data_IF_947762081039
#
_entry.id   IF_947762081039
#
_cell.length_a   1.000
_cell.length_b   1.000
_cell.length_c   1.000
_cell.angle_alpha   90.00
_cell.angle_beta   90.00
_cell.angle_gamma   90.00
#
_symmetry.space_group_name_H-M   'P 1'
#
loop_
_entity.id
_entity.type
_entity.pdbx_description
1 polymer ?
#
# COMPACT_ATOMS: atom_id res chain seq x y z
N UNK A 1 -21.53 21.33 17.82
CA UNK A 1 -20.67 20.46 17.66
C UNK A 1 -20.43 21.14 15.67
N UNK A 2 -19.80 21.51 15.13
CA UNK A 2 -19.00 21.99 14.29
C UNK A 2 -19.30 20.79 13.48
N UNK A 3 -20.44 20.59 12.44
CA UNK A 3 -20.00 19.78 11.86
C UNK A 3 -18.36 18.76 11.00
N UNK A 4 -17.96 18.28 11.25
CA UNK A 4 -16.60 17.83 11.21
C UNK A 4 -16.82 16.92 9.47
N UNK A 5 -16.68 18.03 8.56
CA UNK A 5 -16.53 17.80 6.95
C UNK A 5 -15.70 16.40 6.97
N UNK A 6 -16.48 15.10 6.35
CA UNK A 6 -16.12 13.54 6.68
C UNK A 6 -14.50 14.24 5.59
N UNK A 7 -13.71 13.30 5.61
CA UNK A 7 -12.71 12.99 4.55
C UNK A 7 -13.21 12.53 3.27
N UNK A 8 -12.57 12.82 2.16
CA UNK A 8 -13.49 12.53 1.08
C UNK A 8 -13.61 10.89 0.50
N UNK A 9 -12.19 10.11 1.01
CA UNK A 9 -12.48 8.84 0.74
C UNK A 9 -13.68 8.25 1.62
N UNK A 10 -14.22 8.82 3.33
CA UNK A 10 -14.65 8.29 4.40
C UNK A 10 -16.44 8.64 3.27
N UNK A 11 -16.36 10.03 3.05
CA UNK A 11 -17.32 10.25 2.27
C UNK A 11 -18.17 9.34 1.31
N UNK A 12 -17.07 9.34 -0.01
CA UNK A 12 -17.04 8.04 -1.27
C UNK A 12 -17.91 6.82 -0.53
N UNK A 13 -16.82 6.63 0.30
CA UNK A 13 -17.26 4.97 1.13
C UNK A 13 -18.58 5.31 1.57
N UNK A 14 -19.14 5.90 2.12
CA UNK A 14 -20.11 6.59 2.89
C UNK A 14 -21.46 6.45 1.54
N UNK A 15 -21.28 7.38 0.41
CA UNK A 15 -22.53 7.34 -0.19
C UNK A 15 -22.66 6.73 -1.48
N UNK A 16 -21.48 5.91 -1.81
CA UNK A 16 -21.21 4.90 -2.94
C UNK A 16 -21.29 3.81 -2.98
N UNK A 17 -20.80 3.13 -1.75
CA UNK A 17 -20.65 1.57 -1.09
C UNK A 17 -20.83 1.49 0.36
N UNK A 18 -20.45 0.85 0.80
CA UNK A 18 -20.05 0.34 2.23
C UNK A 18 -19.25 1.84 3.39
N UNK A 19 -19.50 2.18 4.59
CA UNK A 19 -19.05 2.96 5.29
C UNK A 19 -17.76 2.15 5.71
N UNK A 20 -16.92 2.51 5.74
CA UNK A 20 -15.49 1.98 6.02
C UNK A 20 -15.57 2.02 7.96
N UNK A 21 -14.67 0.85 8.38
CA UNK A 21 -14.65 1.12 9.74
C UNK A 21 -14.87 1.83 10.56
N UNK A 22 -15.51 2.11 11.70
CA UNK A 22 -15.22 3.04 12.67
C UNK A 22 -13.49 4.07 13.23
N UNK A 23 -12.48 2.58 13.21
CA UNK A 23 -11.56 3.26 13.15
C UNK A 23 -10.16 3.77 11.95
N UNK A 24 -10.69 3.46 10.85
CA UNK A 24 -10.59 3.80 9.49
C UNK A 24 -11.11 5.53 9.55
N UNK A 25 -12.23 5.62 9.59
CA UNK A 25 -13.24 6.87 9.70
C UNK A 25 -12.50 7.80 10.25
N UNK A 26 -12.39 6.96 11.72
CA UNK A 26 -11.48 8.56 12.47
C UNK A 26 -10.10 8.65 12.24
N UNK A 27 -9.34 7.96 11.29
CA UNK A 27 -8.06 8.06 10.68
C UNK A 27 -7.97 8.83 9.99
N UNK A 28 -8.47 8.74 9.17
CA UNK A 28 -8.94 9.43 7.91
C UNK A 28 -8.93 10.98 8.45
N UNK A 29 -10.46 11.28 8.78
CA UNK A 29 -11.16 12.38 9.38
C UNK A 29 -10.44 12.91 10.16
N UNK A 30 -8.85 12.56 10.85
CA UNK A 30 -7.91 13.16 11.65
C UNK A 30 -8.71 13.48 13.06
N UNK A 31 -9.46 12.44 13.54
CA UNK A 31 -10.04 12.62 14.94
C UNK A 31 -8.68 12.63 15.75
N UNK A 32 -9.21 13.76 17.01
CA UNK A 32 -7.71 14.07 18.49
C UNK A 32 -7.65 12.41 18.84
N UNK A 33 -8.14 12.20 19.09
CA UNK A 33 -7.60 10.47 19.52
C UNK A 33 -6.67 9.83 18.83
N UNK A 34 -6.68 10.12 17.49
CA UNK A 34 -5.74 9.83 16.45
C UNK A 34 -4.92 10.45 15.73
N UNK A 35 -4.46 11.65 16.75
CA UNK A 35 -3.38 12.83 16.16
C UNK A 35 -2.38 12.48 17.55
N UNK A 36 -1.14 11.95 16.99
CA UNK A 36 -0.12 11.34 17.82
C UNK A 36 1.45 11.91 17.58
N UNK A 37 2.33 12.35 18.30
CA UNK A 37 3.23 12.68 17.90
C UNK A 37 4.18 11.54 17.47
N UNK A 38 3.97 10.37 17.94
CA UNK A 38 4.83 8.64 17.74
C UNK A 38 3.99 8.73 16.49
N UNK A 39 2.75 8.53 16.51
CA UNK A 39 2.17 7.56 15.49
C UNK A 39 1.62 8.26 14.19
N UNK A 40 1.54 10.01 14.37
CA UNK A 40 1.66 10.87 13.00
C UNK A 40 -0.26 11.30 13.32
N UNK A 41 -0.78 11.10 12.25
CA UNK A 41 -2.35 11.58 12.01
C UNK A 41 -3.06 11.15 10.51
N UNK A 42 -4.09 11.29 10.30
CA UNK A 42 -4.15 11.33 8.67
C UNK A 42 -4.01 9.92 7.87
N UNK A 43 -3.39 10.19 6.78
CA UNK A 43 -3.11 9.00 5.65
C UNK A 43 -1.99 8.02 6.61
N UNK A 44 -0.97 8.95 7.22
CA UNK A 44 -0.17 8.14 8.51
C UNK A 44 -0.05 7.37 9.14
N UNK A 45 -1.75 7.59 9.80
CA UNK A 45 -1.81 6.09 10.90
C UNK A 45 -2.89 5.71 10.26
N UNK A 46 -4.01 6.10 9.14
CA UNK A 46 -4.69 4.53 8.25
C UNK A 46 -3.57 3.96 7.39
N UNK A 47 -3.02 4.40 6.78
CA UNK A 47 -2.14 3.43 6.05
C UNK A 47 -1.42 2.43 7.02
N UNK A 48 -0.97 2.70 8.18
CA UNK A 48 -0.52 1.71 9.55
C UNK A 48 -1.46 0.87 9.78
N UNK A 49 -2.70 1.11 9.77
CA UNK A 49 -4.06 0.10 9.87
C UNK A 49 -3.85 -0.61 8.58
N UNK A 50 -4.33 -0.13 7.44
CA UNK A 50 -3.71 -0.77 5.89
C UNK A 50 -3.25 -1.95 6.02
N UNK A 51 -1.98 -1.60 6.66
CA UNK A 51 -0.62 -2.26 6.46
C UNK A 51 -0.91 -3.91 7.18
N UNK A 52 -1.67 -3.92 8.35
CA UNK A 52 -2.16 -4.81 8.73
C UNK A 52 -2.70 -5.74 7.61
N UNK A 53 -3.66 -5.25 6.53
CA UNK A 53 -4.13 -6.20 6.09
C UNK A 53 -3.50 -6.45 4.87
N UNK A 54 -2.67 -5.51 4.10
CA UNK A 54 -1.47 -5.16 3.05
C UNK A 54 -0.69 -6.89 3.55
N UNK A 55 0.06 -6.83 4.16
CA UNK A 55 1.16 -7.76 4.66
C UNK A 55 0.83 -9.19 4.51
N UNK A 56 -0.68 -9.32 5.11
CA UNK A 56 -0.61 -10.78 5.06
C UNK A 56 -1.39 -11.32 3.85
N UNK A 57 -0.81 -12.77 3.46
CA UNK A 57 -1.20 -13.47 2.31
C UNK A 57 -2.92 -13.67 2.69
N UNK A 58 -3.95 -13.57 1.21
CA UNK A 58 -4.98 -13.49 1.25
C UNK A 58 -5.37 -14.87 1.79
N UNK A 59 -6.26 -15.09 2.58
CA UNK A 59 -7.38 -16.59 2.30
C UNK A 59 -8.31 -15.80 1.62
N UNK A 60 -8.48 -17.23 0.51
CA UNK A 60 -9.21 -17.12 -0.43
C UNK A 60 -10.67 -17.52 0.29
N UNK A 61 -11.08 -18.04 0.97
CA UNK A 61 -12.37 -18.24 2.09
C UNK A 61 -12.44 -17.53 3.27
N UNK A 62 -11.82 -17.33 3.54
CA UNK A 62 -11.61 -16.15 4.91
C UNK A 62 -12.13 -14.90 4.75
N UNK A 63 -13.22 -14.01 5.69
CA UNK A 63 -13.09 -12.78 5.25
C UNK A 63 -12.91 -11.70 6.28
N UNK A 64 -11.48 -11.74 6.83
CA UNK A 64 -11.00 -11.34 7.60
C UNK A 64 -11.10 -9.64 7.01
N UNK A 65 -10.54 -9.72 5.47
CA UNK A 65 -10.50 -8.30 4.75
C UNK A 65 -11.53 -7.72 5.15
N UNK A 66 -12.99 -7.85 4.83
CA UNK A 66 -13.86 -7.12 5.36
C UNK A 66 -14.68 -6.34 5.97
N UNK A 67 -13.35 -6.58 7.64
CA UNK A 67 -13.72 -5.51 8.35
C UNK A 67 -12.48 -4.21 8.09
N UNK A 68 -12.40 -3.80 7.03
CA UNK A 68 -12.30 -2.64 6.18
C UNK A 68 -13.40 -1.79 6.07
N UNK A 69 -14.72 -2.53 6.17
CA UNK A 69 -15.70 -2.07 6.51
C UNK A 69 -16.17 -2.18 7.93
N UNK A 70 -17.28 -1.67 8.16
CA UNK A 70 -18.31 -1.48 9.66
C UNK A 70 -18.37 -2.24 10.14
N UNK A 71 -19.89 -3.06 9.07
CA UNK A 71 -20.78 -3.80 9.54
C UNK A 71 -21.26 -4.50 8.20
N UNK A 72 -19.84 -5.21 7.38
CA UNK A 72 -20.43 -6.22 6.27
C UNK A 72 -21.12 -7.22 6.59
N UNK A 73 -22.19 -7.85 6.09
CA UNK A 73 -22.99 -8.92 6.53
C UNK A 73 -21.93 -10.08 5.36
N UNK A 74 -21.61 -10.85 5.79
CA UNK A 74 -20.97 -12.15 5.02
C UNK A 74 -21.54 -13.62 4.98
N UNK A 75 -23.10 -13.37 5.24
CA UNK A 75 -24.05 -14.41 5.21
C UNK A 75 -24.28 -14.86 3.30
N UNK A 76 -24.09 -13.35 2.95
CA UNK A 76 -24.22 -13.77 1.43
C UNK A 76 -23.31 -14.43 0.67
N UNK A 77 -22.26 -13.93 1.54
CA UNK A 77 -20.47 -14.66 0.82
C UNK A 77 -20.92 -16.37 1.08
N UNK A 78 -21.24 -16.42 2.53
CA UNK A 78 -20.95 -17.81 2.78
C UNK A 78 -22.14 -18.60 2.27
N UNK A 79 -23.33 -18.17 1.98
CA UNK A 79 -24.27 -18.86 1.01
C UNK A 79 -23.78 -19.47 -0.13
N UNK A 80 -23.11 -18.04 -0.93
CA UNK A 80 -22.63 -18.53 -2.29
C UNK A 80 -21.80 -19.74 -2.19
N UNK A 81 -20.36 -19.69 -1.35
CA UNK A 81 -19.17 -20.41 -1.37
C UNK A 81 -19.79 -21.46 -0.68
N UNK A 82 -20.93 -21.73 -0.09
CA UNK A 82 -21.25 -23.40 0.52
C UNK A 82 -22.44 -24.00 -0.40
N UNK A 83 -22.88 -23.15 -1.46
CA UNK A 83 -24.01 -23.63 -2.45
C UNK A 83 -23.22 -23.59 -4.16
N UNK A 84 -22.06 -23.08 -4.45
CA UNK A 84 -22.10 -23.04 -6.15
C UNK A 84 -22.02 -24.26 -6.43
N UNK A 85 -21.35 -25.38 -6.08
CA UNK A 85 -21.24 -26.64 -6.76
C UNK A 85 -22.52 -27.21 -7.03
N UNK A 86 -23.61 -26.87 -6.04
CA UNK A 86 -25.35 -27.13 -6.64
C UNK A 86 -25.96 -26.64 -7.74
N UNK A 87 -24.95 -25.34 -8.15
CA UNK A 87 -25.61 -24.50 -9.02
C UNK A 87 -24.94 -24.95 -10.43
N UNK A 88 -23.32 -25.58 -10.43
CA UNK A 88 -22.68 -25.56 -11.43
C UNK A 88 -21.49 -25.11 -11.79
N UNK A 89 -21.26 -24.37 -10.51
CA UNK A 89 -20.31 -23.00 -10.16
C UNK A 89 -19.41 -24.02 -9.41
N UNK A 90 -17.87 -24.18 -9.48
CA UNK A 90 -16.78 -23.83 -8.79
C UNK A 90 -15.84 -23.15 -8.57
N UNK A 91 -16.04 -22.25 -6.96
CA UNK A 91 -15.54 -21.20 -6.68
C UNK A 91 -14.24 -21.52 -5.57
N UNK A 92 -13.13 -20.75 -6.20
CA UNK A 92 -11.71 -21.22 -5.17
C UNK A 92 -12.04 -20.37 -4.36
N UNK A 93 -12.11 -19.21 -4.53
CA UNK A 93 -12.14 -17.78 -3.57
C UNK A 93 -13.99 -16.62 -3.55
N UNK A 94 -13.98 -16.00 -2.83
CA UNK A 94 -15.11 -14.90 -3.19
C UNK A 94 -14.37 -13.71 -3.47
N UNK A 95 -13.69 -13.65 -4.00
CA UNK A 95 -13.13 -12.81 -4.59
C UNK A 95 -12.66 -12.38 -5.79
N UNK A 96 -13.01 -11.48 -6.76
CA UNK A 96 -12.91 -11.20 -8.12
C UNK A 96 -14.12 -11.33 -8.83
N UNK A 97 -15.20 -12.09 -8.37
CA UNK A 97 -16.70 -12.24 -8.82
C UNK A 97 -16.84 -11.46 -9.61
N UNK A 98 -17.04 -10.12 -9.98
CA UNK A 98 -17.44 -9.18 -11.01
C UNK A 98 -16.61 -9.87 -12.54
N UNK A 99 -15.11 -9.65 -12.58
CA UNK A 99 -14.46 -10.34 -13.50
C UNK A 99 -14.15 -11.78 -13.79
N UNK A 100 -15.25 -12.58 -13.08
CA UNK A 100 -15.04 -14.38 -13.07
C UNK A 100 -15.96 -14.56 -14.56
N UNK A 101 -15.26 -15.16 -15.54
CA UNK A 101 -15.83 -15.69 -16.79
C UNK A 101 -17.10 -16.64 -16.23
N UNK A 102 -17.20 -17.78 -15.28
CA UNK A 102 -17.63 -18.50 -14.96
C UNK A 102 -18.83 -18.14 -13.90
N UNK A 103 -18.83 -17.51 -13.09
CA UNK A 103 -19.70 -16.49 -12.15
C UNK A 103 -20.70 -15.58 -13.27
N UNK A 104 -20.21 -14.62 -14.31
CA UNK A 104 -20.86 -13.89 -15.44
C UNK A 104 -21.86 -15.34 -16.63
N UNK A 105 -21.17 -16.06 -16.70
CA UNK A 105 -21.79 -17.45 -17.62
C UNK A 105 -22.86 -17.98 -16.74
N UNK A 106 -22.57 -18.38 -15.07
CA UNK A 106 -23.49 -18.97 -14.63
C UNK A 106 -25.22 -18.03 -13.93
N UNK A 107 -24.64 -16.45 -13.70
CA UNK A 107 -25.44 -15.28 -13.53
C UNK A 107 -26.73 -15.06 -14.98
N UNK A 108 -26.43 -15.74 -16.51
CA UNK A 108 -27.02 -15.75 -17.18
C UNK A 108 -27.55 -17.33 -17.28
N UNK A 109 -27.46 -18.02 -16.63
CA UNK A 109 -28.23 -19.59 -16.59
C UNK A 109 -29.19 -19.44 -15.71
N UNK A 110 -28.87 -18.60 -14.14
CA UNK A 110 -29.64 -18.84 -13.45
C UNK A 110 -31.30 -18.35 -13.27
N UNK A 111 -31.90 -18.49 -12.58
CA UNK A 111 -33.15 -17.77 -12.36
C UNK A 111 -32.70 -16.67 -11.33
N UNK A 112 -33.39 -15.52 -11.86
CA UNK A 112 -32.89 -14.09 -11.36
C UNK A 112 -33.85 -13.83 -9.91
N UNK A 113 -34.87 -14.52 -9.62
CA UNK A 113 -35.85 -14.97 -8.33
C UNK A 113 -35.42 -15.81 -7.18
N UNK A 114 -34.09 -16.41 -8.05
CA UNK A 114 -33.69 -17.68 -6.80
C UNK A 114 -32.65 -16.75 -5.63
N UNK A 115 -33.00 -17.24 -4.40
CA UNK A 115 -32.18 -16.22 -3.59
C UNK A 115 -30.70 -16.52 -3.24
N UNK A 116 -29.98 -17.71 -4.36
CA UNK A 116 -28.42 -18.02 -4.34
C UNK A 116 -28.17 -16.94 -5.66
N UNK A 117 -28.99 -16.64 -7.01
CA UNK A 117 -28.83 -15.79 -7.91
C UNK A 117 -28.60 -14.42 -7.35
N UNK A 118 -29.66 -13.64 -6.47
CA UNK A 118 -29.66 -12.60 -6.17
C UNK A 118 -28.18 -12.40 -4.89
N UNK A 119 -27.84 -13.71 -4.63
CA UNK A 119 -26.23 -13.15 -3.22
C UNK A 119 -25.59 -12.67 -4.30
N UNK A 120 -25.33 -13.38 -5.38
CA UNK A 120 -24.36 -13.76 -6.18
C UNK A 120 -24.41 -12.75 -6.99
N UNK A 121 -25.51 -12.09 -7.86
CA UNK A 121 -25.57 -10.77 -8.49
C UNK A 121 -25.25 -9.58 -7.44
N UNK A 122 -25.24 -10.00 -6.23
CA UNK A 122 -25.36 -8.49 -5.70
C UNK A 122 -23.62 -8.24 -5.23
N UNK A 123 -23.12 -9.57 -5.30
CA UNK A 123 -22.00 -9.61 -4.66
C UNK A 123 -20.72 -9.22 -5.75
N UNK A 124 -21.52 -9.57 -7.39
CA UNK A 124 -20.89 -9.05 -8.23
C UNK A 124 -20.75 -7.42 -8.41
N UNK A 125 -22.33 -6.70 -7.92
CA UNK A 125 -22.01 -5.73 -8.46
C UNK A 125 -21.99 -4.83 -7.43
N UNK A 126 -21.04 -4.97 -6.35
CA UNK A 126 -20.35 -4.83 -5.29
C UNK A 126 -19.12 -4.35 -5.73
N UNK A 127 -18.36 -5.75 -5.93
CA UNK A 127 -17.13 -5.99 -6.43
C UNK A 127 -16.60 -4.79 -7.81
N UNK A 128 -17.46 -5.03 -9.05
CA UNK A 128 -17.45 -3.94 -10.01
C UNK A 128 -17.55 -2.62 -9.39
N UNK A 129 -18.17 -2.62 -8.33
CA UNK A 129 -18.47 -1.18 -7.82
C UNK A 129 -17.06 -0.46 -7.27
N UNK A 130 -16.92 -1.39 -6.40
CA UNK A 130 -15.62 -1.34 -5.78
C UNK A 130 -14.23 -1.19 -6.31
N UNK A 131 -13.88 -1.91 -7.62
CA UNK A 131 -12.80 -1.77 -8.18
C UNK A 131 -12.54 -0.25 -8.95
N UNK A 132 -13.98 0.24 -9.21
CA UNK A 132 -14.47 1.44 -10.17
C UNK A 132 -14.81 2.64 -9.50
N UNK A 133 -14.50 2.26 -7.57
CA UNK A 133 -15.17 3.76 -6.71
C UNK A 133 -14.05 4.95 -6.80
N UNK A 134 -13.07 4.60 -7.11
CA UNK A 134 -11.91 5.73 -6.97
C UNK A 134 -12.31 6.62 -8.11
N UNK A 135 -12.81 6.44 -9.01
CA UNK A 135 -13.31 7.75 -9.84
C UNK A 135 -14.09 8.44 -9.46
N UNK A 136 -15.01 8.01 -8.10
CA UNK A 136 -15.32 9.50 -7.53
C UNK A 136 -14.57 10.34 -6.51
N UNK A 137 -13.06 9.90 -6.83
CA UNK A 137 -12.44 10.91 -6.13
C UNK A 137 -11.84 12.05 -7.04
N UNK A 138 -12.09 13.40 -6.52
CA UNK A 138 -11.21 14.36 -7.36
C UNK A 138 -9.85 14.41 -7.07
N UNK A 139 -9.23 14.06 -5.99
CA UNK A 139 -7.86 14.09 -5.31
C UNK A 139 -6.64 12.81 -5.60
N UNK A 140 -5.90 13.22 -6.02
CA UNK A 140 -4.65 12.53 -6.15
C UNK A 140 -4.43 11.45 -4.89
N UNK A 141 -4.30 12.13 -3.83
CA UNK A 141 -4.15 10.84 -2.17
C UNK A 141 -5.66 10.51 -1.91
N UNK A 142 -6.53 10.85 -2.63
CA UNK A 142 -8.20 10.24 -2.24
C UNK A 142 -8.14 8.84 -3.22
N UNK A 143 -7.71 9.34 -4.94
CA UNK A 143 -7.59 8.04 -5.57
C UNK A 143 -6.93 7.10 -5.21
N UNK A 144 -5.53 7.33 -4.65
CA UNK A 144 -4.58 6.33 -4.22
C UNK A 144 -5.00 5.09 -3.01
N UNK A 145 -5.93 6.33 -2.15
CA UNK A 145 -6.73 5.19 -0.98
C UNK A 145 -7.31 4.64 -1.45
N UNK A 146 -8.79 4.48 -2.02
CA UNK A 146 -9.71 4.11 -2.50
C UNK A 146 -8.75 3.31 -3.43
N UNK A 147 -7.88 3.06 -4.31
CA UNK A 147 -7.30 1.87 -4.96
C UNK A 147 -6.85 0.87 -4.14
N UNK A 148 -6.21 1.62 -3.32
CA UNK A 148 -5.91 0.13 -2.01
C UNK A 148 -6.42 -0.43 -1.24
N UNK A 149 -7.56 0.36 -1.10
CA UNK A 149 -8.65 -0.36 -0.31
C UNK A 149 -9.34 -1.45 -0.99
N UNK A 150 -9.65 -0.94 -2.36
CA UNK A 150 -10.33 -2.04 -3.22
C UNK A 150 -9.72 -3.52 -3.57
N UNK A 151 -8.05 -3.14 -3.77
CA UNK A 151 -7.56 -4.10 -4.00
C UNK A 151 -6.83 -5.11 -3.01
N UNK A 152 -7.41 -5.00 -1.33
CA UNK A 152 -7.49 -5.31 -0.40
C UNK A 152 -8.40 -6.49 -0.39
N UNK A 153 -9.43 -6.13 -0.97
CA UNK A 153 -10.28 -6.95 -1.36
C UNK A 153 -10.76 -7.73 -2.96
N UNK A 154 -10.45 -7.01 -4.03
CA UNK A 154 -10.10 -7.54 -4.96
C UNK A 154 -8.75 -7.48 -5.72
N UNK A 155 -8.41 -8.62 -5.09
CA UNK A 155 -6.22 -8.79 -5.30
C UNK A 155 -6.34 -8.20 -6.81
N UNK A 156 -4.98 -7.94 -7.08
CA UNK A 156 -4.64 -7.77 -8.49
C UNK A 156 -4.24 -9.27 -9.23
N UNK A 157 -3.85 -9.39 -10.12
CA UNK A 157 -3.30 -10.77 -10.44
C UNK A 157 -1.71 -10.62 -11.39
N UNK A 158 -0.52 -10.87 -10.59
CA UNK A 158 0.84 -10.57 -11.62
C UNK A 158 0.88 -10.77 -12.92
N UNK A 159 -0.14 -11.70 -13.41
CA UNK A 159 0.29 -11.52 -14.72
C UNK A 159 -0.44 -11.06 -15.63
N UNK A 160 -1.42 -9.85 -15.36
CA UNK A 160 -1.66 -9.32 -15.79
C UNK A 160 -1.14 -7.52 -15.84
N UNK A 161 -0.17 -7.73 -14.69
CA UNK A 161 0.65 -6.14 -14.40
C UNK A 161 1.70 -5.83 -14.54
N UNK A 162 2.80 -5.38 -15.26
CA UNK A 162 4.20 -5.13 -15.28
C UNK A 162 4.44 -4.59 -14.03
N UNK A 163 3.95 -5.30 -12.81
CA UNK A 163 4.80 -4.74 -11.53
C UNK A 163 5.62 -5.45 -10.76
N UNK A 164 6.54 -4.84 -9.73
CA UNK A 164 7.43 -5.87 -9.31
C UNK A 164 6.36 -6.46 -8.08
N UNK A 165 6.55 -7.80 -8.34
CA UNK A 165 5.85 -8.08 -6.72
C UNK A 165 7.15 -8.39 -5.91
N UNK A 166 6.44 -7.65 -4.62
CA UNK A 166 7.51 -8.24 -3.35
C UNK A 166 6.71 -9.24 -2.54
N UNK A 167 7.49 -9.87 -1.90
CA UNK A 167 7.24 -10.98 -0.89
C UNK A 167 7.24 -10.59 0.38
N UNK A 168 5.47 -10.82 0.64
CA UNK A 168 5.38 -10.55 2.11
C UNK A 168 6.60 -10.47 3.37
N UNK A 169 6.92 -10.92 4.07
CA UNK A 169 7.49 -11.85 5.64
C UNK A 169 6.13 -12.34 6.32
N UNK A 170 6.37 -13.11 6.64
CA UNK A 170 5.61 -13.93 7.62
C UNK A 170 5.28 -13.17 8.47
N UNK A 171 6.05 -12.71 9.29
CA UNK A 171 5.96 -11.74 10.91
C UNK A 171 6.36 -10.30 10.53
N UNK A 172 5.56 -9.43 11.29
CA UNK A 172 5.90 -8.30 11.40
C UNK A 172 7.75 -7.97 12.17
N UNK A 173 8.49 -7.60 11.45
CA UNK A 173 9.60 -6.96 12.05
C UNK A 173 9.10 -6.08 13.61
N UNK A 174 10.56 -6.16 14.03
CA UNK A 174 10.34 -4.99 15.34
C UNK A 174 10.69 -3.93 15.05
N UNK A 175 10.80 -3.50 13.90
CA UNK A 175 11.54 -2.06 13.32
C UNK A 175 10.05 -1.10 13.83
N UNK A 176 10.53 0.23 14.56
CA UNK A 176 9.40 0.98 14.68
C UNK A 176 8.90 1.86 13.28
N UNK A 177 7.57 2.11 13.26
CA UNK A 177 7.09 2.82 12.00
C UNK A 177 7.51 4.27 12.24
N UNK A 178 8.38 4.46 12.88
CA UNK A 178 8.46 5.94 13.08
C UNK A 178 8.29 7.17 11.95
N UNK A 179 7.67 8.08 12.76
CA UNK A 179 7.04 9.41 11.84
C UNK A 179 8.22 9.97 11.14
N UNK A 180 9.27 10.25 11.78
CA UNK A 180 10.26 10.61 11.46
C UNK A 180 11.75 9.76 10.35
N UNK A 181 11.02 8.36 10.47
CA UNK A 181 11.72 7.56 9.08
C UNK A 181 12.09 8.34 8.07
N UNK A 182 11.03 9.50 7.15
CA UNK A 182 10.67 10.20 6.14
C UNK A 182 12.25 11.38 6.09
N UNK A 183 12.38 11.50 7.47
CA UNK A 183 13.49 12.84 7.69
C UNK A 183 14.88 12.42 7.12
N UNK A 184 15.06 11.53 6.78
CA UNK A 184 16.45 10.50 6.29
C UNK A 184 16.35 10.69 4.63
N UNK A 185 15.51 10.02 4.68
CA UNK A 185 15.03 9.78 2.85
C UNK A 185 14.94 11.36 2.33
N UNK A 186 14.00 12.55 2.74
CA UNK A 186 14.14 13.70 2.91
C UNK A 186 15.66 14.80 2.67
N UNK A 187 16.73 14.03 3.59
CA UNK A 187 17.88 14.67 3.40
C UNK A 187 18.56 14.28 2.02
N UNK A 188 18.61 12.48 1.83
CA UNK A 188 18.85 11.83 1.04
C UNK A 188 18.91 12.51 -0.31
N UNK A 189 17.45 13.06 -1.29
CA UNK A 189 17.15 13.45 -1.71
C UNK A 189 17.69 14.76 -2.12
N UNK A 190 18.66 15.41 -1.10
CA UNK A 190 18.76 16.42 -1.24
C UNK A 190 20.97 16.35 -1.56
N UNK A 191 21.32 15.35 -1.07
CA UNK A 191 22.54 14.54 -1.23
C UNK A 191 23.29 14.92 -0.35
N UNK A 192 22.41 15.01 1.08
CA UNK A 192 22.64 15.37 2.74
C UNK A 192 22.77 14.08 3.56
N UNK A 193 23.73 13.22 3.21
CA UNK A 193 24.02 11.75 3.81
C UNK A 193 24.59 12.24 5.22
N UNK A 194 24.44 11.71 6.33
CA UNK A 194 24.82 11.38 7.34
C UNK A 194 26.40 10.56 7.11
N UNK A 195 27.26 11.04 7.39
CA UNK A 195 28.77 10.47 7.93
C UNK A 195 28.82 9.04 8.02
N UNK A 196 27.97 8.96 8.82
CA UNK A 196 27.87 7.03 9.71
C UNK A 196 26.55 6.29 8.74
N UNK A 197 25.72 7.14 7.87
CA UNK A 197 24.49 6.84 7.25
C UNK A 197 25.07 5.94 6.06
N UNK A 198 24.66 5.06 5.69
CA UNK A 198 24.61 4.07 4.71
C UNK A 198 23.49 3.95 3.31
N UNK A 199 23.57 3.66 2.72
CA UNK A 199 22.08 3.53 1.79
C UNK A 199 22.18 2.17 0.92
N UNK A 200 21.27 1.49 0.52
CA UNK A 200 20.77 0.29 -0.14
C UNK A 200 20.31 0.57 -1.07
N UNK A 201 20.62 -0.18 -2.16
CA UNK A 201 19.72 0.30 -3.37
C UNK A 201 19.22 -1.13 -3.78
N UNK A 202 17.60 -1.39 -3.76
CA UNK A 202 17.77 -2.81 -4.47
C UNK A 202 17.39 -2.44 -5.63
N UNK A 203 17.52 -3.60 -6.67
CA UNK A 203 17.38 -3.75 -7.86
C UNK A 203 16.74 -4.68 -8.75
N UNK A 204 16.00 -4.47 -10.04
CA UNK A 204 15.06 -5.11 -10.64
C UNK A 204 16.29 -6.26 -11.13
N UNK A 205 15.79 -7.29 -12.25
CA UNK A 205 17.13 -8.14 -13.24
C UNK A 205 17.44 -7.43 -14.49
N UNK A 206 17.11 -5.69 -14.20
CA UNK A 206 17.22 -4.96 -15.19
C UNK A 206 18.33 -4.10 -14.81
N UNK A 207 18.98 -4.20 -13.53
CA UNK A 207 19.54 -3.08 -12.90
C UNK A 207 18.97 -1.69 -12.40
N UNK A 208 17.75 -1.79 -12.39
CA UNK A 208 16.92 -0.86 -12.74
C UNK A 208 16.50 -0.88 -10.77
N UNK A 209 16.67 0.61 -10.07
CA UNK A 209 16.06 0.73 -8.71
C UNK A 209 15.09 0.77 -8.65
N UNK A 210 14.47 -0.35 -7.61
CA UNK A 210 13.14 -0.50 -6.96
C UNK A 210 12.95 0.15 -5.44
N UNK A 211 13.54 0.28 -4.47
CA UNK A 211 13.57 0.77 -3.61
C UNK A 211 15.00 1.05 -3.00
N UNK A 212 14.81 2.02 -2.21
CA UNK A 212 16.31 2.19 -1.14
C UNK A 212 16.06 2.01 0.28
N UNK A 213 16.86 1.82 0.89
CA UNK A 213 17.19 1.55 2.02
C UNK A 213 17.72 2.65 2.93
N UNK A 214 17.54 2.96 3.95
CA UNK A 214 18.44 3.94 4.81
C UNK A 214 19.11 2.66 5.82
N UNK A 215 20.30 3.15 6.04
CA UNK A 215 20.72 1.92 7.57
C UNK A 215 21.65 3.02 8.16
N UNK A 216 22.08 2.81 9.41
CA UNK A 216 22.57 3.94 10.28
C UNK A 216 22.37 4.81 10.76
N UNK A 217 20.65 5.46 10.41
CA UNK A 217 20.71 6.75 10.19
C UNK A 217 19.06 6.80 11.53
N UNK A 218 18.97 6.52 12.79
CA UNK A 218 18.34 6.22 13.77
C UNK A 218 18.07 5.27 14.28
N UNK A 219 17.37 4.76 14.97
CA UNK A 219 17.19 3.65 15.28
C UNK A 219 16.24 2.37 15.03
N UNK A 220 16.22 2.33 13.72
CA UNK A 220 15.54 1.45 12.80
C UNK A 220 16.40 1.61 11.27
N UNK A 221 16.12 0.09 10.24
CA UNK A 221 16.53 0.10 9.03
C UNK A 221 15.32 0.46 8.67
N UNK A 222 15.23 0.85 7.69
CA UNK A 222 13.71 1.13 6.48
C UNK A 222 13.74 1.66 5.25
N UNK A 223 13.14 1.18 3.90
CA UNK A 223 13.11 0.95 2.88
C UNK A 223 11.99 2.23 2.59
N UNK A 224 11.95 3.03 1.16
CA UNK A 224 10.90 3.71 0.68
C UNK A 224 11.08 2.79 -1.03
N UNK A 225 10.05 2.77 -1.31
CA UNK A 225 9.92 2.38 -2.54
C UNK A 225 10.04 3.31 -3.76
N UNK A 226 10.93 3.27 -4.69
CA UNK A 226 11.17 4.03 -5.92
C UNK A 226 9.99 3.66 -6.94
N UNK A 227 9.54 2.53 -7.15
CA UNK A 227 8.57 2.40 -7.84
C UNK A 227 7.32 1.99 -7.33
N UNK A 228 5.75 1.50 -8.15
CA UNK A 228 4.98 1.06 -7.75
C UNK A 228 5.44 -0.53 -7.13
N UNK A 229 4.82 -0.94 -6.84
CA UNK A 229 4.90 -2.39 -5.82
C UNK A 229 3.91 -3.31 -6.33
N UNK A 230 3.64 -4.54 -6.38
CA UNK A 230 2.71 -5.92 -5.78
C UNK A 230 3.07 -6.45 -4.52
N UNK A 231 2.16 -6.12 -3.65
CA UNK A 231 2.13 -7.41 -2.54
C UNK A 231 1.07 -7.82 -2.09
N UNK A 232 1.38 -9.09 -1.94
CA UNK A 232 -0.15 -9.96 -2.00
C UNK A 232 -1.17 -9.49 -2.54
N UNK A 233 -1.36 -9.42 -3.69
CA UNK A 233 -2.23 -8.97 -4.30
C UNK A 233 -2.55 -7.43 -4.73
N UNK A 234 -2.06 -6.45 -3.72
CA UNK A 234 -2.39 -5.42 -3.38
C UNK A 234 -1.04 -3.68 -4.36
N UNK A 235 -1.67 -2.97 -5.11
CA UNK A 235 -1.01 -2.24 -5.90
C UNK A 235 -0.41 -1.13 -4.42
N UNK A 236 0.93 -1.22 -4.61
CA UNK A 236 1.63 -0.15 -3.59
C UNK A 236 2.16 1.32 -4.22
N UNK A 237 1.69 1.84 -4.62
CA UNK A 237 2.54 3.44 -4.96
C UNK A 237 3.68 3.58 -4.72
N UNK A 238 4.40 4.05 -5.19
CA UNK A 238 5.73 4.42 -5.09
C UNK A 238 5.94 5.51 -4.08
N UNK A 239 6.94 5.84 -3.05
CA UNK A 239 7.23 6.23 -1.51
C UNK A 239 6.30 5.38 -0.73
N UNK A 240 6.25 3.99 -0.48
CA UNK A 240 5.56 3.04 0.30
C UNK A 240 6.95 2.74 1.27
N UNK A 241 6.91 3.23 2.42
CA UNK A 241 7.54 2.41 3.58
C UNK A 241 7.55 1.40 3.54
N UNK A 242 8.64 0.50 3.37
CA UNK A 242 8.90 -0.73 3.83
C UNK A 242 9.75 -1.65 5.22
N UNK A 243 9.77 -2.34 5.47
CA UNK A 243 11.08 -2.63 6.28
C UNK A 243 11.30 -4.15 5.56
N UNK A 244 12.55 -4.72 6.11
CA UNK A 244 13.21 -6.27 5.89
C UNK A 244 13.54 -6.63 6.82
N UNK A 245 14.64 -7.99 7.09
CA UNK A 245 15.50 -7.97 7.72
C UNK A 245 16.46 -9.15 7.22
N UNK A 246 17.66 -9.10 7.04
CA UNK A 246 18.61 -9.50 6.09
C UNK A 246 19.46 -10.04 7.10
N UNK A 247 20.83 -10.81 6.88
CA UNK A 247 21.80 -10.57 7.35
C UNK A 247 22.88 -10.49 5.27
N UNK A 248 23.56 -9.46 5.63
CA UNK A 248 24.36 -9.00 4.47
C UNK A 248 25.09 -9.51 3.86
N UNK A 249 26.10 -9.95 4.92
CA UNK A 249 26.95 -10.63 4.12
C UNK A 249 26.76 -12.06 3.19
N UNK A 250 26.08 -12.69 3.31
CA UNK A 250 25.61 -13.96 2.58
C UNK A 250 24.93 -13.58 1.13
N UNK A 251 24.43 -12.40 1.24
CA UNK A 251 23.96 -11.66 -0.15
C UNK A 251 24.81 -11.27 -0.90
N UNK A 252 24.48 -11.49 -2.27
CA UNK A 252 24.81 -10.81 -3.65
C UNK A 252 25.08 -9.27 -3.65
N UNK A 253 25.63 -8.89 -3.59
CA UNK A 253 25.77 -7.01 -3.82
C UNK A 253 27.13 -6.46 -4.42
N UNK A 254 26.97 -5.36 -4.98
CA UNK A 254 28.09 -4.27 -5.35
C UNK A 254 28.31 -3.03 -4.99
N UNK A 255 29.30 -2.60 -4.18
CA UNK A 255 29.48 -1.01 -3.44
C UNK A 255 29.28 -0.31 -4.15
N UNK A 256 28.19 0.59 -3.92
CA UNK A 256 27.55 1.95 -4.25
C UNK A 256 29.05 2.58 -5.31
N UNK A 257 28.55 3.15 -6.16
CA UNK A 257 29.31 4.10 -6.60
C UNK A 257 29.95 5.46 -6.00
N UNK A 258 29.18 6.02 -5.33
CA UNK A 258 29.26 7.17 -4.56
C UNK A 258 28.95 7.24 -3.17
N UNK A 259 28.14 6.67 -2.47
CA UNK A 259 27.58 6.69 -1.23
C UNK A 259 28.31 5.17 -0.66
N UNK A 260 28.06 5.01 0.90
CA UNK A 260 28.13 3.71 1.81
C UNK A 260 27.05 3.25 1.57
N UNK A 261 27.31 1.75 1.38
CA UNK A 261 26.53 0.69 1.30
C UNK A 261 26.30 -0.08 0.08
N UNK A 262 25.44 -0.85 -0.34
CA UNK A 262 25.20 -1.49 -1.30
C UNK A 262 24.04 -1.85 -2.82
N UNK A 263 24.12 -2.32 -4.02
CA UNK A 263 23.48 -2.29 -4.59
C UNK A 263 23.25 -3.60 -4.41
N UNK A 264 21.92 -4.47 -4.00
CA UNK A 264 21.33 -5.13 -3.75
C UNK A 264 20.13 -6.06 -4.98
N UNK A 265 20.40 -6.93 -5.44
CA UNK A 265 19.46 -7.90 -6.34
C UNK A 265 17.75 -8.06 -5.11
N UNK A 266 17.21 -7.52 -5.82
CA UNK A 266 16.18 -7.34 -5.13
C UNK A 266 15.00 -9.23 -4.61
N UNK A 267 15.88 -9.59 -5.64
CA UNK A 267 15.23 -11.44 -5.59
C UNK A 267 15.49 -11.83 -4.46
N UNK A 268 17.24 -11.38 -4.33
CA UNK A 268 17.79 -11.66 -2.72
C UNK A 268 17.62 -11.78 -1.56
N UNK A 269 15.91 -11.03 -1.42
CA UNK A 269 16.04 -10.57 -0.20
C UNK A 269 15.10 -11.61 -0.08
N UNK A 270 14.43 -11.83 1.38
CA UNK A 270 13.26 -12.96 2.10
C UNK A 270 12.05 -12.50 1.69
N UNK A 271 11.84 -11.17 2.27
CA UNK A 271 10.85 -10.24 1.82
C UNK A 271 10.77 -8.86 2.65
N UNK A 272 9.68 -8.48 2.53
CA UNK A 272 9.49 -6.92 3.21
C UNK A 272 8.09 -7.14 3.91
N UNK A 273 7.95 -5.96 4.58
CA UNK A 273 6.60 -5.59 5.45
C UNK A 273 6.17 -4.36 4.80
N UNK A 274 5.05 -3.97 4.67
CA UNK A 274 5.02 -2.60 4.06
C UNK A 274 4.45 -2.13 5.70
N UNK A 275 4.67 -0.88 5.91
CA UNK A 275 4.42 -0.06 7.33
C UNK A 275 3.21 1.35 6.76
N UNK A 276 3.30 1.79 5.93
CA UNK A 276 2.85 2.89 5.41
C UNK A 276 3.27 3.27 4.44
N UNK A 277 2.43 5.07 3.67
CA UNK A 277 2.61 5.90 3.08
C UNK A 277 3.91 6.75 3.62
N UNK A 278 4.58 7.10 2.79
CA UNK A 278 5.57 8.26 3.32
C UNK A 278 4.61 9.63 3.03
N UNK A 279 4.84 10.96 3.16
CA UNK A 279 4.71 11.93 2.60
C UNK A 279 5.49 11.67 0.55
N UNK A 280 6.23 11.18 0.72
CA UNK A 280 6.58 11.13 -0.75
C UNK A 280 6.01 10.48 -1.77
N UNK A 281 4.81 9.57 -1.00
CA UNK A 281 3.96 8.65 -2.13
C UNK A 281 2.53 9.55 -2.77
N UNK A 282 2.75 10.76 -2.16
CA UNK A 282 2.40 12.30 -3.42
C UNK A 282 2.82 13.03 -3.41
N UNK A 283 1.93 14.19 -4.53
CA UNK A 283 2.78 15.45 -4.69
C UNK A 283 2.90 16.24 -3.70
N UNK A 284 4.20 17.30 -4.22
CA UNK A 284 4.18 18.12 -3.19
C UNK A 284 3.01 18.97 -2.45
N UNK A 285 2.05 19.18 -3.25
CA UNK A 285 0.66 20.28 -3.85
C UNK A 285 -0.49 19.27 -2.58
N UNK A 286 0.06 18.35 -2.62
CA UNK A 286 -1.73 17.60 -1.73
C UNK A 286 -1.06 16.90 -0.77
N UNK A 287 0.21 17.01 -0.45
CA UNK A 287 0.95 16.33 1.18
C UNK A 287 0.43 16.98 2.51
N UNK A 288 -0.44 18.55 2.18
CA UNK A 288 -0.49 18.94 3.66
C UNK A 288 -2.05 18.57 3.79
N UNK A 289 -2.59 18.21 2.58
CA UNK A 289 -4.11 17.64 2.77
C UNK A 289 -4.30 16.70 3.37
N UNK A 290 -3.27 15.35 2.87
CA UNK A 290 -3.12 13.69 2.81
C UNK A 290 -2.72 14.00 3.85
N UNK A 291 -1.70 14.24 4.42
CA UNK A 291 -1.04 13.91 5.55
C UNK A 291 -1.31 14.86 6.81
N UNK A 292 -1.93 16.01 6.65
CA UNK A 292 -2.48 16.64 7.80
C UNK A 292 -1.29 17.22 8.28
N UNK A 293 -1.86 17.28 10.16
CA UNK A 293 -0.74 17.84 11.27
C UNK A 293 0.66 16.27 11.04
N UNK A 294 0.55 15.80 10.44
CA UNK A 294 1.88 14.85 10.21
C UNK A 294 2.78 16.00 9.15
N UNK A 295 2.36 15.73 8.06
CA UNK A 295 2.91 16.80 7.33
C UNK A 295 3.17 18.36 7.86
N UNK A 296 2.45 19.20 8.57
CA UNK A 296 2.67 19.87 9.39
C UNK A 296 3.94 19.90 10.51
N UNK A 297 3.99 18.45 10.80
CA UNK A 297 5.41 18.19 11.81
C UNK A 297 6.38 18.12 11.16
N UNK A 298 6.56 17.61 9.90
CA UNK A 298 7.47 18.06 9.06
C UNK A 298 8.04 19.05 8.77
N UNK A 299 7.36 20.48 8.55
CA UNK A 299 7.61 21.21 8.07
C UNK A 299 8.23 21.95 9.79
N UNK A 300 7.45 21.72 10.78
CA UNK A 300 7.37 22.71 11.92
C UNK A 300 8.98 22.36 12.78
N UNK A 301 9.37 21.00 12.63
CA UNK A 301 10.60 20.14 13.07
C UNK A 301 11.44 20.78 12.34
N UNK A 302 11.85 21.44 10.95
CA UNK A 302 12.62 22.29 9.64
C UNK A 302 13.01 20.66 9.27
N UNK A 303 12.38 19.66 8.62
CA UNK A 303 12.62 18.53 8.03
C UNK A 303 12.94 18.83 6.85
N UNK A 304 14.10 18.29 5.77
CA UNK A 304 14.65 19.07 4.88
C UNK A 304 13.83 18.96 3.68
N UNK A 305 12.97 20.17 3.58
CA UNK A 305 12.47 20.34 2.13
C UNK A 305 10.97 19.57 2.13
N UNK A 306 10.32 19.15 3.02
CA UNK A 306 8.96 18.23 2.76
C UNK A 306 7.89 18.59 1.88
N UNK A 307 7.93 20.02 1.51
CA UNK A 307 7.28 20.48 0.66
C UNK A 307 7.27 20.94 -1.01
N UNK A 308 8.62 20.51 -1.41
CA UNK A 308 9.13 20.56 -2.44
C UNK A 308 9.61 19.27 -2.75
N UNK A 309 10.58 18.44 -1.83
CA UNK A 309 11.15 17.17 -2.12
C UNK A 309 10.38 16.10 -3.32
N UNK A 310 10.70 15.80 -4.17
CA UNK A 310 9.90 14.38 -5.10
C UNK A 310 10.79 13.18 -4.74
N UNK A 311 10.00 12.23 -5.15
CA UNK A 311 10.45 10.83 -4.98
C UNK A 311 11.39 10.70 -6.41
N UNK A 312 11.41 11.28 -7.62
CA UNK A 312 12.02 11.40 -7.86
C UNK A 312 13.71 11.85 -8.23
N UNK A 313 14.11 12.59 -7.10
CA UNK A 313 15.21 12.96 -6.79
C UNK A 313 16.29 11.77 -5.50
N UNK A 314 15.23 11.38 -5.14
CA UNK A 314 15.43 9.40 -4.66
C UNK A 314 15.94 8.70 -5.68
N UNK A 315 15.27 8.39 -6.74
CA UNK A 315 15.16 7.38 -8.06
C UNK A 315 16.92 8.18 -8.80
N UNK A 316 16.77 9.85 -8.83
CA UNK A 316 18.49 10.08 -9.50
C UNK A 316 19.23 9.47 -8.51
N UNK A 317 19.17 9.39 -7.01
CA UNK A 317 20.72 9.16 -6.42
C UNK A 317 20.87 8.06 -6.06
N UNK A 318 19.63 7.18 -6.34
CA UNK A 318 19.57 5.15 -6.47
C UNK A 318 20.44 5.04 -7.91
N UNK A 319 20.57 5.73 -8.91
CA UNK A 319 20.65 5.62 -10.55
C UNK A 319 22.13 5.83 -10.23
N UNK A 320 22.14 6.69 -9.44
CA UNK A 320 23.91 7.06 -9.73
C UNK A 320 24.35 6.64 -8.82
N UNK A 321 24.00 5.68 -8.07
CA UNK A 321 25.09 4.71 -7.16
C UNK A 321 25.28 3.09 -8.08
N UNK A 322 24.41 2.81 -9.27
CA UNK A 322 24.46 1.30 -9.86
C UNK A 322 25.86 1.23 -10.79
N UNK A 323 26.26 0.54 -10.94
CA UNK A 323 27.58 0.33 -11.73
C UNK A 323 26.81 0.13 -13.60
N UNK A 324 26.67 0.88 -14.22
CA UNK A 324 26.20 0.29 -15.71
C UNK A 324 27.88 0.43 -16.33
N UNK A 325 28.17 -0.87 -16.13
CA UNK A 325 29.01 -1.43 -17.11
C UNK A 325 29.09 -1.24 -18.57
N UNK A 326 30.43 -0.33 -18.62
CA UNK A 326 30.32 -0.04 -20.27
C UNK A 326 30.10 -1.39 -21.07
N UNK A 327 29.37 -1.80 -22.17
CA UNK A 327 29.94 -2.95 -22.70
C UNK A 327 31.48 -2.16 -23.62
N UNK A 328 32.09 -3.34 -23.20
CA UNK A 328 33.75 -3.02 -23.73
C UNK A 328 34.12 -3.87 -25.10
#
# INVERSE_FOLDING_TARGET
>A
MSDLKDHEVVSIFKQYLYPLSAKLTEMLNEHFSHQTERRGCGYTQATRVIAEFVSQPRDALGFQDLRIFDDYDTKGLRNILSQAASYGLELTTWRNLDINLDVQQSLKRLNPDDGYAQNLQQEVDFQAKLRTLYQYAEREESKLICQLLADIILPQDVQHIEIIECQALEEKPKVGSCPMAEKFFLRIAHHRLLRQGEINIFVDEHDQPVMMEKMNMGDNHSCISLVPLLMNGVRLPAGSLFSTNYEIEPLEKNKNKQYKGYVIPISSMKGFWFLRLTTLAVSPENRARAFGYHFKQQVDNGLFRPDTTELSQLMEIAQDQIYVGNPC
#
